data_IF_570786279911
#
_entry.id   IF_570786279911
#
_cell.length_a   1.000
_cell.length_b   1.000
_cell.length_c   1.000
_cell.angle_alpha   90.00
_cell.angle_beta   90.00
_cell.angle_gamma   90.00
#
_symmetry.space_group_name_H-M   'P 1'
#
loop_
_entity.id
_entity.type
_entity.pdbx_description
1 polymer ?
#
# COMPACT_ATOMS: atom_id res chain seq x y z
N UNK A 1 12.94 -22.22 16.52
CA UNK A 1 13.69 -21.35 15.60
C UNK A 1 12.61 -20.08 15.55
N UNK A 2 12.67 -19.22 15.70
CA UNK A 2 11.94 -17.77 15.88
C UNK A 2 11.38 -17.98 14.51
N UNK A 3 10.04 -17.93 13.99
CA UNK A 3 9.37 -17.69 13.27
C UNK A 3 9.22 -16.20 12.97
N UNK A 4 10.50 -15.85 12.33
CA UNK A 4 10.71 -14.34 12.40
C UNK A 4 9.72 -13.55 10.95
N UNK A 5 8.98 -14.55 10.30
CA UNK A 5 8.77 -14.30 8.53
C UNK A 5 7.36 -14.31 8.70
N UNK A 6 6.30 -13.77 10.07
CA UNK A 6 5.74 -13.27 9.92
C UNK A 6 5.41 -11.95 9.87
N UNK A 7 6.45 -10.97 9.98
CA UNK A 7 6.34 -9.62 9.98
C UNK A 7 7.45 -9.14 8.93
N UNK A 8 7.68 -9.33 7.95
CA UNK A 8 8.55 -9.23 6.98
C UNK A 8 8.29 -10.05 5.39
N UNK A 9 8.36 -9.08 4.57
CA UNK A 9 8.54 -9.13 3.21
C UNK A 9 9.96 -10.07 2.94
N UNK A 10 9.51 -11.19 2.24
CA UNK A 10 10.59 -11.44 2.14
C UNK A 10 10.91 -11.60 -0.03
N UNK A 11 11.87 -12.34 0.27
CA UNK A 11 12.06 -11.44 -1.25
C UNK A 11 11.39 -12.86 -2.35
N UNK A 12 10.99 -13.84 -2.22
CA UNK A 12 9.48 -14.65 -2.91
C UNK A 12 8.81 -13.86 -3.34
N UNK A 13 7.83 -12.89 -1.54
CA UNK A 13 6.67 -12.11 -2.15
C UNK A 13 7.17 -11.04 -2.89
N UNK A 14 8.24 -10.53 -2.62
CA UNK A 14 8.37 -9.65 -3.65
C UNK A 14 8.90 -9.89 -5.02
N UNK A 15 9.01 -11.03 -5.46
CA UNK A 15 9.01 -11.02 -7.10
C UNK A 15 7.58 -11.57 -6.94
N UNK A 16 7.02 -12.37 -6.58
CA UNK A 16 5.68 -12.69 -6.74
C UNK A 16 4.69 -11.01 -7.28
N UNK A 17 5.12 -9.89 -5.92
CA UNK A 17 4.40 -8.83 -6.43
C UNK A 17 4.82 -8.00 -7.45
N UNK A 18 5.79 -7.88 -7.81
CA UNK A 18 6.49 -7.30 -8.88
C UNK A 18 5.85 -7.74 -10.37
N UNK A 19 5.70 -8.94 -10.10
CA UNK A 19 4.75 -9.91 -11.22
C UNK A 19 3.36 -9.59 -11.33
N UNK A 20 2.39 -8.99 -10.12
CA UNK A 20 1.21 -8.70 -9.87
C UNK A 20 0.98 -6.96 -10.58
N UNK A 21 2.71 -6.39 -10.07
CA UNK A 21 2.24 -4.74 -10.50
C UNK A 21 2.81 -4.72 -11.93
N UNK A 22 3.60 -5.24 -12.96
CA UNK A 22 3.28 -5.29 -14.32
C UNK A 22 2.03 -5.53 -14.61
N UNK A 23 1.28 -6.29 -14.08
CA UNK A 23 -0.30 -6.67 -14.74
C UNK A 23 -1.21 -5.13 -14.44
N UNK A 24 -0.90 -4.25 -13.66
CA UNK A 24 -1.86 -3.67 -13.37
C UNK A 24 -1.84 -2.70 -14.00
N UNK A 25 -3.46 -2.10 -14.68
CA UNK A 25 -3.97 -0.99 -15.46
C UNK A 25 -4.10 -0.06 -14.71
N UNK A 26 -3.07 0.96 -15.11
CA UNK A 26 -2.99 2.41 -14.41
C UNK A 26 -4.55 3.22 -14.71
N UNK A 27 -5.53 2.96 -15.64
CA UNK A 27 -6.97 3.09 -15.78
C UNK A 27 -7.56 3.26 -14.48
N UNK A 28 -7.15 2.01 -13.96
CA UNK A 28 -8.24 1.71 -12.65
C UNK A 28 -7.78 2.75 -11.33
N UNK A 29 -6.93 3.39 -11.57
CA UNK A 29 -6.66 4.43 -10.46
C UNK A 29 -7.82 5.14 -9.77
N UNK A 30 -8.40 5.92 -10.45
CA UNK A 30 -9.87 6.48 -9.70
C UNK A 30 -10.83 5.65 -9.24
N UNK A 31 -10.90 4.67 -9.16
CA UNK A 31 -11.77 3.29 -9.15
C UNK A 31 -11.02 2.93 -7.87
N UNK A 32 -10.05 2.77 -7.83
CA UNK A 32 -9.13 2.25 -7.06
C UNK A 32 -9.55 2.79 -5.31
N UNK A 33 -9.01 4.04 -5.54
CA UNK A 33 -9.32 5.26 -4.56
C UNK A 33 -10.41 5.30 -4.38
N UNK A 34 -11.48 5.89 -4.81
CA UNK A 34 -12.94 5.92 -4.25
C UNK A 34 -13.01 4.10 -3.31
N UNK A 35 -12.48 3.17 -3.92
CA UNK A 35 -12.77 2.30 -2.65
C UNK A 35 -12.29 2.41 -0.93
N UNK A 36 -11.04 2.65 -1.53
CA UNK A 36 -9.92 2.72 -0.41
C UNK A 36 -10.17 3.79 0.36
N UNK A 37 -10.77 5.08 0.14
CA UNK A 37 -11.64 5.84 0.82
C UNK A 37 -12.26 5.63 2.17
N UNK A 38 -13.64 5.23 1.71
CA UNK A 38 -14.20 4.04 2.45
C UNK A 38 -14.08 3.41 3.27
N UNK A 39 -12.98 2.63 3.36
CA UNK A 39 -12.03 1.27 4.27
C UNK A 39 -11.36 2.29 4.97
N UNK A 40 -10.47 3.67 4.74
CA UNK A 40 -9.75 4.50 5.76
C UNK A 40 -10.92 4.77 6.73
N UNK A 41 -12.13 5.55 6.38
CA UNK A 41 -12.85 5.76 7.48
C UNK A 41 -13.74 4.82 8.00
N UNK A 42 -13.75 3.76 7.10
CA UNK A 42 -14.21 2.39 8.36
C UNK A 42 -13.09 2.18 9.20
N UNK A 43 -11.99 2.50 9.40
CA UNK A 43 -10.67 1.90 10.26
C UNK A 43 -10.61 3.20 11.10
N UNK A 44 -10.64 4.15 10.53
CA UNK A 44 -10.71 5.38 11.96
C UNK A 44 -11.98 5.24 12.97
N UNK A 45 -12.84 5.36 12.27
CA UNK A 45 -14.06 5.19 13.33
C UNK A 45 -13.95 3.76 14.23
N UNK A 46 -13.05 3.09 14.08
CA UNK A 46 -12.89 2.22 15.34
C UNK A 46 -11.64 2.36 16.26
N UNK A 47 -11.41 1.23 17.46
CA UNK A 47 -10.08 1.76 17.55
C UNK A 47 -8.87 1.33 16.94
N UNK A 48 -8.08 2.51 17.06
CA UNK A 48 -7.03 2.24 15.68
C UNK A 48 -5.77 2.10 16.46
N UNK A 49 -5.35 1.01 16.11
CA UNK A 49 -3.79 0.44 16.65
C UNK A 49 -2.83 1.03 15.53
N UNK A 50 -1.62 0.93 16.15
CA UNK A 50 -0.70 1.82 15.40
C UNK A 50 0.10 1.28 14.08
N UNK A 51 -0.22 -0.12 14.04
CA UNK A 51 -0.02 -0.28 12.71
C UNK A 51 -1.35 0.04 11.94
N UNK A 52 -2.50 0.14 11.98
CA UNK A 52 -3.58 0.64 10.95
C UNK A 52 -3.28 1.78 10.80
N UNK A 53 -2.54 2.97 11.92
CA UNK A 53 -2.36 4.40 11.77
C UNK A 53 -1.10 4.26 11.11
N UNK A 54 -0.28 3.68 10.76
CA UNK A 54 1.01 3.77 10.08
C UNK A 54 0.25 3.28 8.97
N UNK A 55 -0.49 2.00 8.51
CA UNK A 55 -0.71 2.00 7.63
C UNK A 55 -2.12 2.90 6.59
N UNK A 56 -2.96 3.49 7.49
CA UNK A 56 -3.83 4.42 6.80
C UNK A 56 -2.21 6.01 6.31
N UNK A 57 -1.69 5.99 6.97
CA UNK A 57 -0.64 7.25 6.90
C UNK A 57 -0.27 6.84 5.41
N UNK A 58 0.89 5.67 5.09
CA UNK A 58 0.84 5.14 3.98
C UNK A 58 -0.06 5.13 2.73
N UNK A 59 -1.15 4.73 3.12
CA UNK A 59 -2.29 4.99 2.29
C UNK A 59 -2.45 6.47 1.61
N UNK A 60 -2.76 7.25 2.85
CA UNK A 60 -3.33 8.24 1.96
C UNK A 60 -2.18 9.35 1.59
N UNK A 61 -0.86 8.86 1.64
CA UNK A 61 0.42 9.42 0.96
C UNK A 61 0.68 9.14 -0.29
N UNK A 62 -0.16 7.26 -0.69
CA UNK A 62 -0.04 7.21 -2.10
C UNK A 62 -0.98 7.76 -2.92
N UNK A 63 -2.19 7.86 -2.03
CA UNK A 63 -3.52 8.55 -2.68
C UNK A 63 -2.85 10.38 -3.25
N UNK A 64 -2.21 10.94 -2.43
CA UNK A 64 -1.84 12.15 -2.45
C UNK A 64 -0.88 12.26 -3.46
N UNK A 65 -0.34 11.15 -3.73
CA UNK A 65 1.44 11.38 -4.70
C UNK A 65 0.09 11.00 -5.91
N UNK A 66 -0.25 9.98 -6.08
CA UNK A 66 -1.35 9.95 -7.40
C UNK A 66 -2.55 10.69 -7.76
N UNK A 67 -2.91 11.96 -6.90
CA UNK A 67 -3.62 12.54 -7.55
C UNK A 67 -2.70 14.20 -7.43
N UNK A 68 -2.08 14.15 -6.82
CA UNK A 68 -1.09 15.58 -7.03
C UNK A 68 0.02 15.37 -7.92
N UNK A 69 0.83 14.76 -8.17
CA UNK A 69 1.87 14.69 -9.10
C UNK A 69 1.62 13.64 -10.47
N UNK A 70 1.13 13.97 -11.90
CA UNK A 70 0.51 13.63 -12.54
C UNK A 70 1.83 13.23 -13.68
N UNK A 71 3.23 13.48 -13.58
CA UNK A 71 4.30 12.93 -13.71
C UNK A 71 4.93 12.07 -13.60
N UNK A 72 4.46 11.32 -12.53
CA UNK A 72 5.10 10.08 -12.19
C UNK A 72 4.90 9.10 -13.30
N UNK A 73 5.97 8.33 -13.39
CA UNK A 73 6.20 7.69 -14.55
C UNK A 73 4.85 6.00 -14.08
N UNK A 74 4.74 5.48 -15.29
CA UNK A 74 3.66 4.31 -15.13
C UNK A 74 4.22 3.48 -14.27
N UNK A 75 5.73 3.09 -14.33
CA UNK A 75 6.27 2.18 -13.01
C UNK A 75 5.61 2.60 -12.07
N UNK A 76 5.79 3.61 -11.69
CA UNK A 76 5.53 4.37 -9.83
C UNK A 76 3.90 4.44 -9.95
N UNK A 77 3.27 4.71 -10.94
CA UNK A 77 1.37 4.69 -10.64
C UNK A 77 1.21 3.24 -10.39
N UNK A 78 1.75 2.47 -11.29
CA UNK A 78 1.28 0.52 -10.99
C UNK A 78 1.81 -0.14 -9.61
N UNK A 79 2.59 0.51 -9.01
CA UNK A 79 3.20 -0.11 -7.63
C UNK A 79 2.46 0.55 -6.81
N UNK A 80 2.03 2.05 -6.64
CA UNK A 80 0.99 2.74 -5.48
C UNK A 80 -0.37 1.75 -6.01
N UNK A 81 -1.23 1.80 -7.32
CA UNK A 81 -2.31 1.30 -7.36
C UNK A 81 -2.08 0.42 -6.40
N UNK A 82 -0.94 -1.11 -7.38
CA UNK A 82 -0.66 -2.27 -6.61
C UNK A 82 -1.17 -2.55 -5.00
N UNK A 83 -0.68 -1.59 -4.20
CA UNK A 83 -0.63 -1.47 -2.51
C UNK A 83 -2.17 -0.95 -2.30
N UNK A 84 -2.09 0.17 -2.95
CA UNK A 84 -4.14 0.18 -3.05
C UNK A 84 -4.99 -0.87 -3.20
N UNK A 85 -4.48 -1.74 -4.47
CA UNK A 85 -5.43 -2.81 -4.55
C UNK A 85 -5.39 -3.69 -3.70
N UNK A 86 -4.34 -3.70 -3.15
CA UNK A 86 -3.63 -4.95 -2.49
C UNK A 86 -5.03 -4.44 -0.51
N UNK A 87 -4.89 -3.34 0.09
CA UNK A 87 -5.29 -2.90 0.80
C UNK A 87 -7.05 -2.82 0.45
N UNK A 88 -7.47 -2.62 -0.50
CA UNK A 88 -9.38 -2.49 -0.95
C UNK A 88 -9.38 -4.26 -0.69
N UNK A 89 -8.61 -4.89 -1.08
CA UNK A 89 -9.01 -6.71 -1.06
C UNK A 89 -9.20 -7.15 0.65
N UNK A 90 -10.35 -7.17 1.12
CA UNK A 90 -11.04 -7.81 2.52
C UNK A 90 -10.14 -9.34 2.38
N UNK A 91 -10.12 -10.29 1.56
CA UNK A 91 -9.21 -11.46 1.14
C UNK A 91 -8.18 -11.60 0.97
N UNK A 92 -7.57 -10.73 1.26
CA UNK A 92 -6.03 -10.78 1.11
C UNK A 92 -5.12 -11.72 1.73
N UNK A 93 -3.62 -11.87 2.00
CA UNK A 93 -3.03 -13.10 2.67
C UNK A 93 -3.56 -13.20 3.89
N UNK A 94 -3.80 -11.53 4.50
CA UNK A 94 -4.27 -11.77 5.97
C UNK A 94 -5.39 -11.13 6.46
N UNK A 95 -6.81 -12.21 5.92
CA UNK A 95 -8.21 -11.10 6.13
C UNK A 95 -8.32 -10.13 7.05
N UNK A 96 -8.75 -8.90 6.43
CA UNK A 96 -9.35 -7.92 7.55
C UNK A 96 -10.33 -8.58 9.16
N UNK A 97 -10.98 -9.36 8.44
CA UNK A 97 -11.90 -10.23 9.69
C UNK A 97 -10.98 -10.68 10.48
N UNK A 98 -9.56 -10.86 10.76
CA UNK A 98 -8.88 -11.45 11.54
C UNK A 98 -8.50 -10.10 12.65
N UNK A 99 -9.13 -10.30 13.84
CA UNK A 99 -8.77 -9.40 15.04
C UNK A 99 -7.05 -9.24 15.21
N UNK A 100 -6.67 -7.78 15.13
CA UNK A 100 -5.14 -7.60 15.75
C UNK A 100 -4.60 -7.62 14.93
N UNK A 101 -4.70 -8.82 13.95
CA UNK A 101 -3.26 -8.50 12.81
C UNK A 101 -3.94 -8.47 10.86
N UNK A 102 -5.09 -8.76 10.71
CA UNK A 102 -6.09 -8.40 9.46
C UNK A 102 -5.40 -7.78 8.40
N UNK A 103 -4.58 -6.32 8.81
CA UNK A 103 -4.07 -5.27 8.07
C UNK A 103 -2.62 -5.20 8.40
N UNK A 104 -1.69 -6.12 8.73
CA UNK A 104 -0.45 -6.52 9.11
C UNK A 104 0.37 -6.06 7.90
N UNK A 105 -0.08 -7.50 6.57
CA UNK A 105 0.32 -7.86 5.47
C UNK A 105 0.34 -5.75 4.58
N UNK A 106 -0.49 -5.47 4.79
CA UNK A 106 -1.41 -4.53 4.20
C UNK A 106 -0.35 -3.54 4.45
N UNK A 107 -0.08 -3.32 5.43
CA UNK A 107 0.85 -2.18 6.19
C UNK A 107 1.83 -2.09 5.46
N UNK A 108 2.85 -3.87 5.68
CA UNK A 108 4.36 -3.96 4.89
C UNK A 108 4.44 -3.40 3.49
N UNK A 109 3.05 -4.05 2.60
CA UNK A 109 2.90 -3.73 1.31
C UNK A 109 2.79 -2.30 1.23
N UNK A 110 2.19 -1.77 1.62
CA UNK A 110 2.61 -0.25 1.50
C UNK A 110 3.42 0.64 1.69
N UNK A 111 4.11 0.06 2.65
CA UNK A 111 4.98 0.79 3.26
C UNK A 111 6.39 0.55 2.52
N UNK A 112 6.12 -1.40 1.53
CA UNK A 112 7.45 -1.41 1.19
C UNK A 112 7.34 0.12 -0.49
N UNK A 113 6.36 0.14 -0.91
CA UNK A 113 6.19 0.94 -2.26
C UNK A 113 6.24 1.99 -1.83
N UNK A 114 6.00 2.84 -0.88
CA UNK A 114 6.41 4.05 -0.11
C UNK A 114 7.95 4.57 -0.29
N UNK A 115 8.57 3.47 1.01
CA UNK A 115 9.92 3.21 0.97
C UNK A 115 10.81 3.52 -0.22
N UNK A 116 10.35 2.74 -1.38
CA UNK A 116 10.90 2.53 -3.18
C UNK A 116 10.42 3.39 -3.57
N UNK A 117 9.46 4.10 -3.94
CA UNK A 117 8.80 5.52 -4.30
C UNK A 117 9.65 6.36 -3.49
N UNK A 118 9.77 6.93 -2.24
CA UNK A 118 10.66 8.10 -1.95
C UNK A 118 12.44 8.02 -2.21
N UNK A 119 12.46 6.90 -2.73
CA UNK A 119 14.04 6.43 -3.17
C UNK A 119 14.14 6.98 -4.30
N UNK A 120 13.61 6.52 -5.16
CA UNK A 120 13.78 6.85 -6.69
C UNK A 120 13.00 8.40 -6.84
N UNK A 121 12.30 9.17 -6.02
CA UNK A 121 11.92 10.52 -6.07
C UNK A 121 13.43 11.28 -5.84
N UNK A 122 13.90 12.33 -7.08
CA UNK A 122 15.32 13.01 -6.85
C UNK A 122 14.94 13.70 -5.45
N UNK A 123 15.98 13.52 -4.75
CA UNK A 123 16.07 14.68 -3.50
C UNK A 123 15.74 15.72 -3.48
N UNK A 124 14.79 16.59 -2.66
CA UNK A 124 14.07 17.65 -2.48
C UNK A 124 15.29 18.97 -2.53
N UNK A 125 15.84 19.34 -3.62
CA UNK A 125 16.53 20.06 -4.13
C UNK A 125 15.80 21.56 -3.41
N UNK A 126 16.07 21.77 -2.06
CA UNK A 126 15.88 22.96 -1.50
C UNK A 126 15.69 24.04 -2.80
N UNK A 127 15.31 25.01 -3.27
CA UNK A 127 15.26 26.04 -4.02
C UNK A 127 15.37 27.66 -2.89
#
# INVERSE_FOLDING_TARGET
>A
MSDNKLFQLTDEDKEKYKSSIKKIDISTQNHIIKVAVPKINKIIAGNVTNVEAQLIDDVVHIIGLLENYPELTEHMKQRMIFALSYFCDENDEIPDIIPGIGYLDDALVAQWIVDGIMQELPPLTEA
#
